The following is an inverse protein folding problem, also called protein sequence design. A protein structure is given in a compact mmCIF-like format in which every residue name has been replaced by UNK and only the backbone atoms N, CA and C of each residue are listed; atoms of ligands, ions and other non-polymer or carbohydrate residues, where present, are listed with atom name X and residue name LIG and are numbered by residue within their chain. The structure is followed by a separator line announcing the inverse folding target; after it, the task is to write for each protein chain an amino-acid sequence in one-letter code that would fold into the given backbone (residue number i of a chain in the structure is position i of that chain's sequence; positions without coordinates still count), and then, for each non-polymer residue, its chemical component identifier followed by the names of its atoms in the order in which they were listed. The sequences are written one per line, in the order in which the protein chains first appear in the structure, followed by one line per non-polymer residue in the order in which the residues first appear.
data_IF_084335146279
#
_entry.id   IF_084335146279
#
_cell.length_a   1.000
_cell.length_b   1.000
_cell.length_c   1.000
_cell.angle_alpha   90.00
_cell.angle_beta   90.00
_cell.angle_gamma   90.00
#
_symmetry.space_group_name_H-M   'P 1'
#
loop_
_entity.id
_entity.type
_entity.pdbx_description
1 polymer ?
#
# COMPACT_ATOMS: atom_id res chain seq x y z
N UNK A 1 17.79 -9.80 -29.66
CA UNK A 1 17.84 -9.00 -28.24
C UNK A 1 16.37 -9.38 -27.60
N UNK A 2 16.70 -9.24 -26.29
CA UNK A 2 15.70 -9.36 -24.93
C UNK A 2 15.37 -7.67 -24.77
N UNK A 3 14.19 -7.85 -24.97
CA UNK A 3 13.37 -6.50 -24.98
C UNK A 3 13.66 -6.31 -23.23
N UNK A 4 14.38 -4.87 -23.20
CA UNK A 4 14.67 -4.77 -21.84
C UNK A 4 13.19 -3.97 -21.35
N UNK A 5 13.32 -3.91 -19.99
CA UNK A 5 12.27 -3.22 -19.27
C UNK A 5 12.28 -1.79 -19.86
N UNK A 6 10.59 -1.35 -20.29
CA UNK A 6 10.72 -0.30 -21.39
C UNK A 6 9.50 0.95 -20.17
N UNK A 7 10.48 2.05 -19.96
CA UNK A 7 9.93 3.28 -19.73
C UNK A 7 8.69 4.00 -19.99
N UNK A 8 8.60 3.80 -21.51
CA UNK A 8 8.34 4.79 -22.78
C UNK A 8 6.47 4.62 -22.16
N UNK A 9 6.51 5.66 -22.05
CA UNK A 9 4.41 5.92 -21.86
C UNK A 9 4.04 5.74 -20.66
N UNK A 10 4.83 6.05 -19.33
CA UNK A 10 4.59 5.74 -18.11
C UNK A 10 4.38 7.44 -17.75
N UNK A 11 4.50 8.25 -18.33
CA UNK A 11 3.97 9.82 -17.42
C UNK A 11 2.52 9.82 -18.14
N UNK A 12 1.93 8.91 -19.34
CA UNK A 12 0.95 9.25 -19.77
C UNK A 12 -0.18 8.29 -19.45
N UNK A 13 0.31 7.30 -18.60
CA UNK A 13 -0.07 6.08 -17.87
C UNK A 13 -0.62 6.80 -16.27
N UNK A 14 0.59 7.43 -15.68
CA UNK A 14 -0.22 8.52 -14.70
C UNK A 14 -1.14 9.14 -14.60
N UNK A 15 -0.93 10.17 -16.06
CA UNK A 15 -1.90 11.42 -16.02
C UNK A 15 -3.29 10.92 -16.75
N UNK A 16 -3.48 9.48 -16.67
CA UNK A 16 -4.97 9.33 -16.85
C UNK A 16 -5.27 7.84 -15.49
N UNK A 17 -4.30 8.37 -14.26
CA UNK A 17 -5.07 8.12 -13.05
C UNK A 17 -5.23 8.85 -12.37
N UNK A 18 -7.05 9.15 -12.43
CA UNK A 18 -7.49 10.89 -11.32
C UNK A 18 -6.77 10.73 -9.69
N UNK A 19 -6.18 9.72 -9.23
CA UNK A 19 -5.73 10.41 -8.05
C UNK A 19 -4.12 10.40 -7.74
N UNK A 20 -3.69 10.02 -9.09
CA UNK A 20 -1.89 10.66 -9.06
C UNK A 20 -2.30 12.33 -9.69
N UNK A 21 -3.15 12.65 -10.61
CA UNK A 21 -3.22 13.60 -11.12
C UNK A 21 -3.46 14.46 -10.27
N UNK A 22 -4.60 14.40 -9.63
CA UNK A 22 -5.25 14.90 -8.20
C UNK A 22 -4.49 15.54 -6.65
N UNK A 23 -3.52 14.63 -6.64
CA UNK A 23 -2.46 14.98 -5.80
C UNK A 23 -0.97 16.00 -6.76
N UNK A 24 -0.71 15.95 -7.62
CA UNK A 24 0.48 16.45 -8.25
C UNK A 24 -0.29 17.96 -8.29
N UNK A 25 -1.82 18.30 -8.86
CA UNK A 25 -2.15 19.33 -9.06
C UNK A 25 -2.45 19.72 -8.06
N UNK A 26 -3.15 19.17 -6.62
CA UNK A 26 -2.77 19.46 -5.05
C UNK A 26 -1.87 20.35 -4.73
N UNK A 27 -0.58 20.14 -5.72
CA UNK A 27 0.59 20.76 -5.11
C UNK A 27 1.67 19.83 -4.76
N UNK A 28 1.16 18.17 -4.54
CA UNK A 28 1.53 17.42 -4.13
C UNK A 28 2.86 16.81 -4.77
N UNK A 29 3.74 15.89 -4.60
CA UNK A 29 4.83 15.11 -5.33
C UNK A 29 4.06 13.60 -6.19
N UNK A 30 4.81 13.22 -7.34
CA UNK A 30 4.64 11.36 -7.21
C UNK A 30 3.81 10.74 -6.51
N UNK A 31 4.78 10.34 -5.42
CA UNK A 31 4.25 9.61 -4.31
C UNK A 31 4.08 10.33 -3.41
N UNK A 32 2.87 9.37 -2.36
CA UNK A 32 2.47 9.64 -1.06
C UNK A 32 3.80 9.62 0.23
N UNK A 33 4.55 10.55 0.66
CA UNK A 33 5.04 10.07 1.92
C UNK A 33 4.55 10.20 2.94
N UNK A 34 3.44 10.15 3.07
CA UNK A 34 2.94 10.31 4.54
C UNK A 34 3.24 9.52 5.34
N UNK A 35 3.41 8.28 5.07
CA UNK A 35 3.90 7.08 5.83
C UNK A 35 5.31 6.96 5.60
N UNK A 36 6.14 7.77 5.47
CA UNK A 36 7.45 7.83 5.28
C UNK A 36 8.15 7.25 3.70
N UNK A 37 9.60 7.19 3.60
CA UNK A 37 9.87 6.95 2.21
C UNK A 37 10.50 5.56 2.30
N UNK A 38 10.36 4.37 3.19
CA UNK A 38 11.10 3.43 3.29
C UNK A 38 10.11 2.29 2.96
N UNK A 39 10.04 1.16 2.28
CA UNK A 39 9.50 0.42 1.22
C UNK A 39 9.16 -0.49 2.51
N UNK A 40 7.33 -0.32 2.76
CA UNK A 40 6.97 -0.76 3.15
C UNK A 40 5.38 -1.52 3.08
N UNK A 41 4.63 -2.60 3.13
CA UNK A 41 3.28 -2.93 2.86
C UNK A 41 2.63 -1.76 2.75
N UNK A 42 2.82 -1.06 3.95
CA UNK A 42 1.32 0.01 3.78
C UNK A 42 1.94 1.07 2.94
N UNK A 43 3.06 1.67 2.46
CA UNK A 43 3.79 2.41 1.89
C UNK A 43 3.37 1.83 -0.15
N UNK A 44 3.54 0.72 -0.31
CA UNK A 44 3.41 0.11 -1.13
C UNK A 44 1.67 0.27 -1.17
N UNK A 45 1.23 -0.43 -0.64
CA UNK A 45 -0.51 -0.22 -0.99
C UNK A 45 -0.83 1.09 -1.28
N UNK A 46 -0.38 2.18 -0.43
CA UNK A 46 -0.61 3.62 -0.51
C UNK A 46 -0.49 4.23 -2.34
N UNK A 47 0.73 3.70 -1.95
CA UNK A 47 1.04 4.00 -3.64
C UNK A 47 1.07 3.80 -4.72
N UNK A 48 -0.25 2.36 -4.74
CA UNK A 48 -0.13 1.45 -5.48
C UNK A 48 -0.44 1.84 -6.33
N UNK A 49 -1.21 2.94 -6.99
CA UNK A 49 -1.81 3.74 -8.23
C UNK A 49 -0.18 3.78 -9.41
N UNK A 50 0.75 4.32 -8.47
CA UNK A 50 1.53 4.45 -9.16
C UNK A 50 2.25 3.02 -9.37
N UNK A 51 2.73 2.54 -8.15
CA UNK A 51 3.31 1.56 -8.21
C UNK A 51 2.70 -0.03 -9.01
N UNK A 52 1.46 0.20 -9.62
CA UNK A 52 1.04 -1.21 -10.89
C UNK A 52 1.50 -1.17 -12.23
N UNK A 53 0.99 0.31 -12.63
CA UNK A 53 1.64 0.67 -13.79
C UNK A 53 2.89 -0.25 -14.41
N UNK A 54 3.99 0.06 -13.24
CA UNK A 54 5.40 -0.39 -13.38
C UNK A 54 5.81 -1.78 -13.02
N UNK A 55 4.13 -2.18 -11.91
CA UNK A 55 4.63 -4.13 -11.99
C UNK A 55 3.72 -4.52 -13.21
N UNK A 56 3.04 -4.17 -13.94
CA UNK A 56 2.51 -4.65 -14.95
C UNK A 56 3.53 -4.46 -15.99
N UNK A 57 4.52 -3.70 -16.42
CA UNK A 57 5.65 -3.59 -17.21
C UNK A 57 6.53 -4.89 -16.75
N UNK A 58 6.64 -4.91 -15.72
CA UNK A 58 7.32 -5.59 -15.19
C UNK A 58 7.44 -7.24 -15.23
N UNK A 59 5.50 -7.14 -15.42
CA UNK A 59 5.44 -8.48 -15.31
C UNK A 59 5.56 -9.45 -16.73
N UNK A 60 5.11 -8.33 -17.32
CA UNK A 60 5.45 -8.42 -19.37
C UNK A 60 7.41 -9.21 -19.55
N UNK A 61 7.85 -8.34 -19.02
CA UNK A 61 9.36 -8.29 -18.85
C UNK A 61 9.67 -9.77 -18.87
N UNK A 62 10.52 -10.50 -19.50
CA UNK A 62 11.29 -11.59 -19.54
C UNK A 62 12.52 -11.50 -18.19
N UNK A 63 12.34 -12.18 -17.35
CA UNK A 63 13.16 -12.77 -16.32
C UNK A 63 13.31 -11.19 -15.39
N UNK A 64 11.74 -10.28 -15.74
CA UNK A 64 11.39 -9.43 -14.28
C UNK A 64 12.50 -8.64 -13.83
N UNK A 65 13.09 -8.17 -14.73
CA UNK A 65 13.95 -7.12 -15.40
C UNK A 65 13.67 -5.60 -14.64
N UNK A 66 14.42 -4.92 -13.79
CA UNK A 66 13.89 -3.80 -13.17
C UNK A 66 14.16 -2.89 -14.25
N UNK A 67 13.11 -1.40 -14.09
CA UNK A 67 13.61 -0.15 -14.92
C UNK A 67 14.53 0.45 -14.52
N UNK A 68 15.34 0.95 -15.41
CA UNK A 68 16.67 1.66 -15.70
C UNK A 68 16.31 3.29 -14.93
N UNK A 69 16.76 3.67 -13.93
CA UNK A 69 16.56 5.07 -12.79
C UNK A 69 16.68 5.94 -13.88
N UNK A 70 17.40 6.22 -15.05
CA UNK A 70 17.43 7.38 -16.03
C UNK A 70 16.32 7.48 -17.30
N UNK A 71 15.44 5.85 -17.13
CA UNK A 71 14.15 6.22 -18.08
C UNK A 71 13.04 6.75 -16.62
N UNK A 72 13.70 6.24 -15.56
CA UNK A 72 12.49 6.62 -14.78
C UNK A 72 12.18 8.13 -14.53
N UNK A 73 13.01 8.43 -14.49
CA UNK A 73 13.55 10.13 -14.29
C UNK A 73 13.12 10.80 -15.59
N UNK A 74 13.44 10.28 -16.82
CA UNK A 74 12.80 11.20 -17.60
C UNK A 74 10.91 10.86 -17.99
N UNK A 75 10.70 9.72 -17.31
CA UNK A 75 9.58 9.77 -17.19
C UNK A 75 8.60 10.47 -15.90
N UNK A 76 9.12 10.65 -15.00
CA UNK A 76 8.79 11.51 -13.81
C UNK A 76 8.63 13.24 -13.98
N UNK A 77 9.78 13.38 -14.64
CA UNK A 77 10.04 14.61 -15.11
C UNK A 77 8.89 14.99 -16.74
N UNK A 78 9.17 14.26 -17.37
CA UNK A 78 7.88 14.49 -18.14
C UNK A 78 6.02 14.29 -17.87
N UNK A 79 6.13 13.69 -16.52
CA UNK A 79 4.68 13.78 -16.28
C UNK A 79 4.69 15.56 -15.09
N UNK A 80 5.79 15.45 -14.46
CA UNK A 80 5.56 16.95 -13.71
C UNK A 80 5.50 18.18 -14.61
N UNK A 81 6.38 17.87 -16.14
CA UNK A 81 6.17 18.83 -17.59
C UNK A 81 4.43 19.04 -17.97
N UNK A 82 4.25 17.86 -18.01
CA UNK A 82 2.90 17.92 -18.61
C UNK A 82 2.08 18.25 -17.04
N UNK A 83 1.88 18.38 -16.20
CA UNK A 83 1.33 19.02 -15.13
C UNK A 83 1.66 20.64 -15.04
N UNK A 84 2.66 20.92 -15.78
CA UNK A 84 3.17 22.82 -15.13
C UNK A 84 3.67 22.85 -13.68
N UNK A 85 4.17 21.76 -13.21
CA UNK A 85 4.79 21.59 -12.02
C UNK A 85 6.16 22.30 -12.04
N UNK A 86 6.78 23.32 -11.77
CA UNK A 86 8.42 23.36 -10.95
C UNK A 86 9.05 22.53 -10.18
N UNK A 87 9.31 21.42 -10.88
CA UNK A 87 10.14 20.13 -9.70
C UNK A 87 11.95 20.26 -9.86
N UNK A 88 12.60 20.46 -8.70
CA UNK A 88 13.98 20.07 -8.89
C UNK A 88 14.51 18.74 -9.07
N UNK A 89 15.40 18.63 -9.77
CA UNK A 89 16.18 17.69 -10.81
C UNK A 89 16.53 16.73 -9.07
N UNK A 90 16.47 17.23 -8.03
CA UNK A 90 16.25 16.38 -6.65
C UNK A 90 15.65 15.47 -6.58
N UNK A 91 14.06 16.40 -6.74
CA UNK A 91 13.13 15.64 -6.64
C UNK A 91 12.86 14.92 -7.83
N UNK A 92 12.80 14.43 -8.71
CA UNK A 92 13.15 13.95 -9.65
C UNK A 92 13.25 12.77 -9.60
N UNK A 93 14.96 12.84 -9.35
CA UNK A 93 15.69 11.91 -9.08
C UNK A 93 15.00 10.80 -7.61
N UNK A 94 14.65 11.48 -6.44
CA UNK A 94 14.08 11.17 -5.35
C UNK A 94 13.00 10.40 -5.86
N UNK A 95 11.90 10.61 -6.53
CA UNK A 95 10.83 10.02 -6.93
C UNK A 95 10.71 8.89 -7.89
N UNK A 96 11.93 8.81 -8.67
CA UNK A 96 12.26 7.96 -9.58
C UNK A 96 13.42 6.78 -8.94
N UNK A 97 13.94 7.09 -7.84
CA UNK A 97 14.25 5.91 -6.84
C UNK A 97 13.32 5.24 -5.98
N UNK A 98 12.53 6.35 -5.26
CA UNK A 98 11.34 5.56 -4.74
C UNK A 98 10.43 4.78 -5.58
N UNK A 99 10.11 5.25 -6.78
CA UNK A 99 9.46 3.69 -7.83
C UNK A 99 10.11 2.61 -7.88
N UNK A 100 11.61 2.62 -8.17
CA UNK A 100 12.55 1.43 -8.03
C UNK A 100 12.28 1.10 -6.81
N UNK A 101 12.51 1.68 -5.79
CA UNK A 101 12.68 0.65 -4.62
C UNK A 101 11.71 -0.06 -4.18
N UNK A 102 10.07 0.85 -4.53
CA UNK A 102 8.87 0.03 -4.59
C UNK A 102 8.79 -1.23 -5.08
N UNK A 103 9.15 -1.31 -6.55
CA UNK A 103 9.27 -2.11 -7.51
C UNK A 103 10.15 -3.50 -6.91
N UNK A 104 11.38 -2.76 -6.61
CA UNK A 104 12.07 -3.95 -6.10
C UNK A 104 11.63 -5.09 -4.81
N UNK A 105 11.31 -3.75 -4.19
CA UNK A 105 10.37 -4.42 -2.81
C UNK A 105 9.74 -5.04 -2.86
N UNK A 106 8.05 -5.07 -3.85
CA UNK A 106 6.97 -5.56 -4.52
C UNK A 106 7.52 -7.29 -5.24
N UNK A 107 8.75 -7.05 -6.28
CA UNK A 107 8.65 -8.21 -6.63
C UNK A 107 9.34 -9.30 -5.19
N UNK A 108 10.56 -8.37 -4.63
CA UNK A 108 11.38 -9.97 -3.73
C UNK A 108 9.72 -10.58 -2.60
N UNK A 109 9.02 -9.29 -2.17
CA UNK A 109 8.01 -9.92 -1.53
C UNK A 109 7.00 -11.21 -2.35
N UNK A 110 6.77 -11.16 -3.35
CA UNK A 110 6.05 -12.25 -4.38
C UNK A 110 7.15 -13.29 -4.56
N UNK A 111 8.48 -13.20 -4.41
CA UNK A 111 9.42 -14.13 -5.00
C UNK A 111 9.10 -15.10 -3.53
N UNK A 112 9.62 -14.27 -1.97
CA UNK A 112 9.73 -14.66 -1.47
C UNK A 112 8.48 -15.34 -0.57
N UNK A 113 7.12 -15.18 -1.18
CA UNK A 113 5.97 -15.49 -0.66
C UNK A 113 5.72 -15.11 0.24
N UNK A 114 6.01 -13.70 0.71
CA UNK A 114 6.00 -12.99 2.36
C UNK A 114 5.02 -12.16 1.66
N UNK A 115 3.64 -12.80 1.39
CA UNK A 115 2.58 -12.03 1.06
C UNK A 115 1.82 -11.25 2.47
N UNK A 116 1.39 -10.51 2.74
CA UNK A 116 0.64 -9.95 3.59
C UNK A 116 -0.70 -9.98 3.90
N UNK A 117 -1.13 -9.89 5.10
CA UNK A 117 -2.69 -9.60 5.09
C UNK A 117 -3.74 -8.85 4.27
N UNK A 118 -3.21 -7.37 4.24
CA UNK A 118 -3.61 -6.42 3.31
C UNK A 118 -3.44 -6.65 2.28
N UNK A 119 -4.86 -6.30 1.84
CA UNK A 119 -5.24 -6.70 0.24
C UNK A 119 -5.05 -6.30 -0.76
N UNK A 120 -4.92 -5.25 -0.38
CA UNK A 120 -4.10 -4.26 -1.72
C UNK A 120 -2.58 -4.53 -2.56
N UNK A 121 -1.98 -4.94 -0.95
CA UNK A 121 -0.89 -5.82 -1.05
C UNK A 121 -0.46 -6.94 -1.92
N UNK A 122 -1.83 -7.93 -1.58
CA UNK A 122 -1.92 -8.91 -2.08
C UNK A 122 -2.01 -8.97 -3.57
N UNK A 123 -2.93 -7.85 -3.88
CA UNK A 123 -3.04 -7.90 -5.65
C UNK A 123 -1.99 -7.17 -6.33
N UNK A 124 -0.93 -6.36 -5.60
CA UNK A 124 0.69 -5.37 -5.95
C UNK A 124 1.57 -7.20 -5.87
N UNK A 125 1.40 -7.56 -5.01
CA UNK A 125 2.11 -9.24 -5.30
C UNK A 125 1.30 -10.57 -6.59
N UNK A 126 0.23 -10.53 -6.71
CA UNK A 126 -0.46 -11.47 -7.70
C UNK A 126 -0.47 -10.72 -9.46
N UNK A 127 0.25 -9.29 -9.35
CA UNK A 127 0.80 -9.12 -10.74
C UNK A 127 1.36 -9.71 -10.85
N UNK A 128 3.00 -9.49 -10.15
CA UNK A 128 3.94 -9.80 -10.02
C UNK A 128 4.28 -11.42 -10.53
N UNK A 129 3.14 -12.07 -9.65
CA UNK A 129 3.59 -13.47 -9.20
C UNK A 129 1.89 -13.94 -9.36
N UNK A 130 1.30 -14.27 -10.61
CA UNK A 130 -0.08 -14.94 -10.29
C UNK A 130 -0.53 -15.87 -9.99
N UNK A 131 0.86 -17.30 -9.84
CA UNK A 131 0.33 -18.18 -9.12
C UNK A 131 0.70 -18.24 -8.05
N UNK A 132 1.05 -17.05 -6.98
CA UNK A 132 0.55 -16.91 -5.74
C UNK A 132 -0.94 -17.12 -5.79
N UNK A 133 -2.47 -16.89 -6.42
CA UNK A 133 -3.40 -16.98 -6.32
C UNK A 133 -4.07 -17.74 -5.23
N UNK A 134 -3.81 -19.08 -5.45
CA UNK A 134 -4.21 -19.72 -4.35
C UNK A 134 -4.21 -19.94 -2.82
N UNK A 135 -2.63 -19.45 -2.81
CA UNK A 135 -1.64 -19.22 -1.73
C UNK A 135 -2.95 -17.16 -1.07
N UNK A 136 -2.86 -17.07 -2.05
CA UNK A 136 -3.64 -15.49 -1.12
C UNK A 136 -4.98 -15.54 -1.07
N UNK A 137 -5.69 -17.05 -1.79
CA UNK A 137 -6.99 -17.18 -1.52
C UNK A 137 -6.61 -17.78 -0.12
N UNK A 138 -5.65 -18.56 0.12
CA UNK A 138 -6.37 -19.10 1.31
C UNK A 138 -5.99 -18.25 2.74
N UNK A 139 -4.81 -16.99 2.45
CA UNK A 139 -4.76 -15.93 3.30
C UNK A 139 -6.38 -15.46 3.57
N UNK A 140 -7.27 -15.12 2.35
CA UNK A 140 -8.52 -14.24 2.63
C UNK A 140 -9.29 -15.11 3.08
N UNK A 141 -9.37 -16.29 2.96
CA UNK A 141 -10.51 -16.88 4.16
C UNK A 141 -10.05 -16.85 5.46
N UNK A 142 -8.47 -17.43 5.81
CA UNK A 142 -8.70 -16.90 6.93
C UNK A 142 -8.90 -15.40 7.73
N UNK A 143 -8.88 -14.48 7.05
CA UNK A 143 -9.91 -13.23 7.81
C UNK A 143 -10.91 -13.12 7.41
N UNK A 144 -11.85 -14.15 7.16
CA UNK A 144 -13.31 -14.09 7.63
C UNK A 144 -13.23 -14.76 8.39
N UNK A 145 -14.12 -14.27 9.69
CA UNK A 145 -14.25 -15.00 10.79
C UNK A 145 -15.34 -15.21 10.63
N UNK A 146 -16.07 -16.40 10.67
CA UNK A 146 -17.48 -17.15 10.47
C UNK A 146 -18.45 -16.32 11.31
N UNK A 147 -19.22 -15.77 10.22
CA UNK A 147 -20.16 -15.16 10.53
C UNK A 147 -21.11 -15.49 10.73
N UNK A 148 -21.74 -16.70 10.87
CA UNK A 148 -22.60 -18.07 11.87
C UNK A 148 -22.43 -18.09 13.16
N UNK A 149 -22.22 -16.14 13.61
CA UNK A 149 -22.54 -15.95 15.08
C UNK A 149 -24.01 -15.91 15.40
N UNK A 150 -24.92 -17.15 15.26
CA UNK A 150 -26.32 -17.31 15.51
C UNK A 150 -26.70 -16.22 16.54
N UNK A 151 -27.67 -15.31 16.27
CA UNK A 151 -28.35 -14.01 17.19
C UNK A 151 -28.84 -14.45 18.06
N UNK A 152 -29.26 -15.88 18.17
CA UNK A 152 -29.78 -16.48 19.67
C UNK A 152 -28.77 -16.44 20.82
N UNK A 153 -27.31 -16.24 20.03
CA UNK A 153 -26.04 -15.99 21.64
C UNK A 153 -25.71 -15.16 21.86
N UNK A 154 -26.41 -13.93 21.62
CA UNK A 154 -25.27 -12.84 21.89
C UNK A 154 -27.18 -12.01 22.84
N UNK A 155 -28.16 -12.87 22.50
CA UNK A 155 -29.50 -12.11 23.88
C UNK A 155 -28.88 -12.49 24.95
N UNK A 156 -28.39 -13.18 25.29
CA UNK A 156 -28.10 -14.08 27.23
C UNK A 156 -27.02 -13.57 27.63
N UNK A 157 -26.31 -12.75 27.15
CA UNK A 157 -24.97 -12.35 27.89
C UNK A 157 -25.40 -10.31 28.24
N UNK A 158 -26.60 -10.59 28.06
CA UNK A 158 -27.06 -8.72 27.84
C UNK A 158 -28.06 -8.53 29.27
N UNK A 159 -28.19 -9.74 29.95
CA UNK A 159 -29.18 -9.90 31.17
C UNK A 159 -28.93 -10.17 32.27
N UNK A 160 -27.52 -11.17 32.16
CA UNK A 160 -27.25 -11.82 33.81
C UNK A 160 -25.99 -10.78 34.08
N UNK A 161 -26.52 -10.05 34.91
CA UNK A 161 -25.62 -9.72 36.47
C UNK A 161 -26.11 -8.32 37.07
N UNK A 162 -27.61 -8.73 37.59
CA UNK A 162 -28.23 -7.66 38.35
C UNK A 162 -27.99 -8.49 39.90
N UNK A 163 -27.23 -8.67 40.68
CA UNK A 163 -27.30 -8.71 42.19
C UNK A 163 -26.30 -8.76 42.85
N UNK A 164 -25.66 -7.51 43.20
CA UNK A 164 -24.61 -7.57 44.34
C UNK A 164 -23.55 -6.70 44.78
N UNK A 165 -24.15 -6.01 45.73
CA UNK A 165 -23.34 -5.56 47.03
C UNK A 165 -23.25 -4.21 46.49
N UNK A 166 -23.65 -2.62 46.81
CA UNK A 166 -23.29 -2.12 47.70
C UNK A 166 -23.14 -2.02 49.13
N UNK A 167 -22.02 -1.97 49.01
CA UNK A 167 -20.43 -2.01 50.32
C UNK A 167 -20.89 -0.12 50.28
N UNK A 168 -21.65 0.45 51.28
CA UNK A 168 -20.74 1.64 51.31
C UNK A 168 -19.85 1.27 52.83
N UNK A 169 -18.42 1.81 52.63
CA UNK A 169 -17.68 1.74 53.99
C UNK A 169 -16.94 3.31 54.01
N UNK A 170 -17.71 4.21 55.17
CA UNK A 170 -16.91 5.54 55.49
C UNK A 170 -15.70 4.78 55.98
N UNK A 171 -15.27 5.64 56.32
CA UNK A 171 -13.52 6.10 56.86
C UNK A 171 -12.52 6.46 56.10
N UNK A 172 -11.65 7.41 56.54
CA UNK A 172 -11.92 8.85 57.38
C UNK A 172 -10.59 9.15 57.28
N UNK A 173 -10.36 10.70 58.14
CA UNK A 173 -8.88 11.10 57.86
C UNK A 173 -8.35 11.89 56.78
N UNK A 174 -7.97 12.98 56.86
CA UNK A 174 -6.88 13.83 56.97
C UNK A 174 -6.95 15.09 57.10
N UNK A 175 -6.55 15.88 58.10
CA UNK A 175 -6.41 17.01 58.54
C UNK A 175 -5.37 17.86 57.74
N UNK A 176 -5.15 19.15 58.21
CA UNK A 176 -3.97 20.20 58.42
C UNK A 176 -3.79 21.19 57.45
N UNK A 177 -4.35 22.32 57.50
CA UNK A 177 -3.57 23.96 57.90
C UNK A 177 -3.03 24.18 56.81
#
# INVERSE_FOLDING_TARGET
MAAGYTTDGLAEEWDNLDDVRGRVRGGGLLEDISLGTDPSNRVASLNSSIVVPLLVRLSLTRGLQLPAVDGLRAQVKKFYDMHSRDVTDSQIDDSAWFCRRMVVFVKMKAQKKLVSMDSTFQDLCLIVRPDLQDFVDQLRAQQQPDEDGDPASMAEAAWGIRSGCLRLSAVDSFDGL
#
